data_IF_778813305114
#
_entry.id   IF_778813305114
#
_cell.length_a   1.000
_cell.length_b   1.000
_cell.length_c   1.000
_cell.angle_alpha   90.00
_cell.angle_beta   90.00
_cell.angle_gamma   90.00
#
_symmetry.space_group_name_H-M   'P 1'
#
loop_
_entity.id
_entity.type
_entity.pdbx_description
1 polymer ?
#
# COMPACT_ATOMS: atom_id res chain seq x y z
N UNK A 1 -76.66 9.07 -44.18
CA UNK A 1 -75.95 10.22 -43.36
C UNK A 1 -74.58 10.21 -42.15
N UNK A 2 -73.56 9.88 -43.14
CA UNK A 2 -72.23 9.10 -42.85
C UNK A 2 -71.07 10.41 -42.27
N UNK A 3 -71.20 10.40 -40.92
CA UNK A 3 -70.23 10.76 -40.44
C UNK A 3 -68.73 10.65 -40.48
N UNK A 4 -67.59 11.07 -40.96
CA UNK A 4 -66.52 10.74 -40.84
C UNK A 4 -65.96 10.79 -39.80
N UNK A 5 -64.79 10.21 -39.00
CA UNK A 5 -64.41 10.65 -37.53
C UNK A 5 -62.66 10.34 -38.23
N UNK A 6 -62.22 12.00 -38.20
CA UNK A 6 -61.11 12.14 -38.69
C UNK A 6 -60.15 11.52 -37.32
N UNK A 7 -59.09 10.59 -37.13
CA UNK A 7 -58.57 10.49 -36.34
C UNK A 7 -57.74 11.67 -36.22
N UNK A 8 -56.75 12.16 -35.69
CA UNK A 8 -55.52 13.00 -35.58
C UNK A 8 -54.67 12.57 -34.55
N UNK A 9 -53.41 12.26 -35.82
CA UNK A 9 -52.01 11.55 -35.37
C UNK A 9 -51.43 12.30 -34.47
N UNK A 10 -51.24 12.46 -33.27
CA UNK A 10 -50.36 13.29 -32.31
C UNK A 10 -48.80 12.53 -32.97
N UNK A 11 -47.85 13.29 -33.39
CA UNK A 11 -46.35 12.99 -33.31
C UNK A 11 -46.41 13.61 -32.25
N UNK A 12 -45.63 12.86 -31.37
CA UNK A 12 -45.03 13.55 -30.37
C UNK A 12 -43.25 13.81 -30.82
N UNK A 13 -42.48 14.76 -31.02
CA UNK A 13 -41.34 14.27 -31.28
C UNK A 13 -40.53 14.53 -29.88
N UNK A 14 -39.86 13.43 -29.94
CA UNK A 14 -38.47 13.35 -28.62
C UNK A 14 -37.47 14.02 -28.98
N UNK A 15 -37.60 15.49 -28.08
CA UNK A 15 -36.42 15.90 -28.17
C UNK A 15 -35.24 15.08 -27.65
N UNK A 16 -34.33 14.94 -28.58
CA UNK A 16 -32.91 13.97 -28.05
C UNK A 16 -32.10 15.07 -27.01
N UNK A 17 -32.11 15.35 -25.99
CA UNK A 17 -31.36 15.92 -24.98
C UNK A 17 -30.20 14.96 -25.26
N UNK A 18 -28.95 15.33 -25.62
CA UNK A 18 -27.91 14.95 -25.46
C UNK A 18 -27.09 15.51 -24.74
N UNK A 19 -26.65 15.02 -23.45
CA UNK A 19 -26.10 15.09 -22.54
C UNK A 19 -24.66 16.37 -23.15
N UNK A 20 -24.28 17.46 -22.17
CA UNK A 20 -23.27 18.50 -21.98
C UNK A 20 -22.15 17.24 -22.87
N UNK A 21 -21.15 17.26 -23.47
CA UNK A 21 -19.94 17.24 -23.90
C UNK A 21 -19.24 17.81 -22.55
N UNK A 22 -19.01 16.56 -21.54
CA UNK A 22 -17.58 16.65 -20.76
C UNK A 22 -16.95 17.43 -21.02
N UNK A 23 -16.40 18.65 -20.95
CA UNK A 23 -15.45 19.25 -21.13
C UNK A 23 -14.20 18.01 -21.02
N UNK A 24 -13.39 17.86 -21.40
CA UNK A 24 -12.10 17.31 -20.99
C UNK A 24 -11.47 18.51 -20.57
N UNK A 25 -11.40 18.84 -19.83
CA UNK A 25 -10.41 19.58 -19.02
C UNK A 25 -8.99 19.39 -19.49
N UNK A 26 -8.46 19.95 -20.58
CA UNK A 26 -7.05 19.40 -20.42
C UNK A 26 -6.47 19.87 -19.32
N UNK A 27 -6.48 18.94 -18.14
CA UNK A 27 -5.70 19.02 -16.91
C UNK A 27 -3.87 19.52 -17.56
N UNK A 28 -3.64 20.22 -18.00
CA UNK A 28 -2.04 20.78 -18.50
C UNK A 28 -1.88 21.04 -17.20
N UNK A 29 -2.00 20.33 -15.90
CA UNK A 29 -1.19 20.04 -14.78
C UNK A 29 0.34 20.46 -14.74
N UNK A 30 1.09 21.14 -13.74
CA UNK A 30 2.31 21.76 -13.85
C UNK A 30 3.11 20.23 -14.41
N UNK A 31 3.12 19.65 -15.37
CA UNK A 31 3.75 18.24 -15.92
C UNK A 31 5.77 18.68 -15.61
N UNK A 32 6.04 18.14 -14.46
CA UNK A 32 7.70 17.94 -13.97
C UNK A 32 7.93 17.58 -15.24
N UNK A 33 9.32 18.37 -15.87
CA UNK A 33 10.30 17.33 -17.07
C UNK A 33 10.87 16.15 -16.67
N UNK A 34 10.74 15.49 -15.72
CA UNK A 34 11.30 14.26 -15.35
C UNK A 34 10.81 13.22 -14.72
N UNK A 35 11.18 11.72 -15.16
CA UNK A 35 10.34 10.80 -15.07
C UNK A 35 10.38 10.43 -13.25
N UNK A 36 9.08 9.93 -12.67
CA UNK A 36 9.30 9.25 -11.20
C UNK A 36 9.32 7.59 -11.39
N UNK A 37 10.13 7.30 -10.80
CA UNK A 37 9.95 5.76 -10.60
C UNK A 37 9.74 5.18 -9.03
N UNK A 38 9.28 4.20 -8.19
CA UNK A 38 9.31 3.93 -7.15
C UNK A 38 10.65 3.26 -7.05
N UNK A 39 11.45 3.13 -6.16
CA UNK A 39 13.22 2.65 -5.29
C UNK A 39 13.08 1.66 -4.63
N UNK A 40 12.65 2.12 -3.57
CA UNK A 40 12.96 1.77 -2.04
C UNK A 40 12.16 2.07 -0.69
N UNK A 41 11.67 1.94 0.26
CA UNK A 41 11.68 2.23 1.74
C UNK A 41 12.83 1.75 2.62
N UNK A 42 13.06 3.10 2.80
CA UNK A 42 14.12 3.23 4.21
C UNK A 42 13.57 2.42 5.41
N UNK A 43 14.15 1.85 6.33
CA UNK A 43 13.93 1.32 7.40
C UNK A 43 15.52 1.77 8.37
N UNK A 44 14.95 2.14 9.83
CA UNK A 44 16.30 1.79 11.06
C UNK A 44 15.30 1.00 11.59
N UNK A 45 16.55 0.03 11.60
CA UNK A 45 16.72 -0.98 12.44
C UNK A 45 18.13 -1.61 13.34
N UNK A 46 17.44 -2.15 14.63
CA UNK A 46 18.85 -2.02 15.47
C UNK A 46 19.43 -3.26 15.36
N UNK A 47 19.55 -4.05 14.55
CA UNK A 47 20.46 -4.41 13.98
C UNK A 47 20.24 -5.62 12.46
N UNK A 48 21.23 -5.47 11.59
CA UNK A 48 20.97 -5.31 10.37
C UNK A 48 20.90 -7.31 10.17
N UNK A 49 21.61 -7.82 10.54
CA UNK A 49 22.03 -9.64 10.48
C UNK A 49 20.46 -9.98 11.00
N UNK A 50 20.29 -10.01 12.08
CA UNK A 50 18.45 -9.94 12.41
C UNK A 50 17.47 -9.94 11.50
N UNK A 51 17.40 -8.53 11.11
CA UNK A 51 16.28 -8.03 10.59
C UNK A 51 16.18 -8.65 8.84
N UNK A 52 17.63 -8.72 8.04
CA UNK A 52 17.34 -9.90 6.89
C UNK A 52 16.96 -11.59 7.02
N UNK A 53 17.29 -11.59 8.22
CA UNK A 53 17.25 -13.24 8.66
C UNK A 53 15.10 -13.27 8.89
N UNK A 54 14.72 -12.28 9.32
CA UNK A 54 13.46 -11.98 9.71
C UNK A 54 12.97 -11.98 8.43
N UNK A 55 13.01 -10.13 7.59
CA UNK A 55 12.55 -10.14 6.30
C UNK A 55 13.31 -11.58 5.29
N UNK A 56 13.63 -12.47 5.40
CA UNK A 56 13.73 -13.70 4.73
C UNK A 56 12.98 -14.79 4.49
N UNK A 57 12.89 -14.97 6.03
CA UNK A 57 12.48 -16.15 6.72
C UNK A 57 10.50 -15.78 6.77
N UNK A 58 10.13 -14.33 6.91
CA UNK A 58 8.76 -14.34 6.72
C UNK A 58 8.57 -13.84 5.70
N UNK A 59 8.89 -13.22 4.73
CA UNK A 59 8.09 -12.44 3.54
C UNK A 59 9.29 -12.79 2.19
N UNK A 60 10.33 -13.70 2.30
CA UNK A 60 11.02 -14.53 1.37
C UNK A 60 11.74 -13.34 0.48
N UNK A 61 12.54 -11.73 1.32
CA UNK A 61 13.33 -11.40 0.98
C UNK A 61 14.58 -11.55 0.68
N UNK A 62 15.84 -11.20 -0.10
CA UNK A 62 17.05 -11.30 -0.24
C UNK A 62 17.76 -10.33 0.01
N UNK A 63 19.17 -10.59 0.49
CA UNK A 63 20.38 -9.22 0.62
C UNK A 63 20.48 -9.59 -0.95
N UNK A 64 20.50 -8.36 -1.34
CA UNK A 64 21.25 -7.75 -2.61
C UNK A 64 22.51 -6.93 -2.29
N UNK A 65 22.45 -6.03 -1.18
CA UNK A 65 24.01 -5.36 -1.04
C UNK A 65 23.94 -5.02 0.53
N UNK A 66 25.10 -4.65 0.40
CA UNK A 66 25.72 -4.18 2.70
C UNK A 66 26.88 -3.38 2.38
N UNK A 67 26.66 -2.47 2.89
CA UNK A 67 27.56 -1.35 3.24
C UNK A 67 27.61 -0.72 4.09
N UNK A 68 28.78 0.81 4.42
CA UNK A 68 28.68 1.25 5.67
C UNK A 68 29.71 0.83 6.38
N UNK A 69 30.15 1.70 7.21
CA UNK A 69 30.99 1.77 8.29
C UNK A 69 31.19 0.09 9.19
N UNK A 70 32.09 -0.27 9.79
CA UNK A 70 31.95 -1.41 10.44
C UNK A 70 31.77 -0.56 12.18
N UNK A 71 32.19 0.21 12.80
CA UNK A 71 31.95 0.82 13.76
C UNK A 71 30.71 1.99 13.23
N UNK A 72 30.24 2.52 12.59
CA UNK A 72 29.48 3.58 12.09
C UNK A 72 28.38 3.30 11.73
N UNK A 73 27.53 4.22 10.65
CA UNK A 73 26.53 3.57 9.91
C UNK A 73 26.60 2.41 9.14
N UNK A 74 25.77 1.30 9.50
CA UNK A 74 25.54 0.29 8.31
C UNK A 74 24.59 0.14 8.21
N UNK A 75 24.37 -0.15 6.36
CA UNK A 75 23.25 -0.07 5.58
C UNK A 75 23.18 -1.98 4.85
N UNK A 76 22.19 -1.98 4.34
CA UNK A 76 22.07 -3.44 3.47
C UNK A 76 20.83 -2.73 2.76
N UNK A 77 20.26 -3.42 1.15
CA UNK A 77 19.50 -3.57 0.54
C UNK A 77 18.64 -4.84 0.43
N UNK A 78 17.73 -5.22 0.81
CA UNK A 78 17.39 -6.04 0.45
C UNK A 78 15.74 -6.60 -0.67
N UNK A 79 15.76 -6.94 -0.91
CA UNK A 79 14.46 -7.43 -2.43
C UNK A 79 13.75 -8.35 -2.56
N UNK A 80 12.90 -8.76 -2.88
CA UNK A 80 12.10 -9.42 -3.18
C UNK A 80 11.28 -9.13 -4.12
N UNK A 81 11.62 -9.79 -5.88
CA UNK A 81 11.00 -9.17 -7.25
C UNK A 81 11.44 -7.82 -7.53
N UNK A 82 10.49 -7.21 -7.52
CA UNK A 82 10.58 -5.72 -7.33
C UNK A 82 10.42 -4.63 -6.63
N UNK A 83 10.78 -5.39 -5.34
CA UNK A 83 10.23 -4.85 -4.19
C UNK A 83 11.60 -4.59 -3.48
N UNK A 84 12.16 -3.27 -3.01
CA UNK A 84 13.21 -3.19 -2.28
C UNK A 84 12.93 -2.49 -0.90
N UNK A 85 14.14 -2.67 0.18
CA UNK A 85 13.66 -2.46 1.51
C UNK A 85 15.41 -1.98 1.43
N UNK A 86 15.86 -0.84 2.15
CA UNK A 86 16.86 -0.28 2.61
C UNK A 86 16.84 -0.37 3.75
N UNK A 87 17.56 -1.01 4.36
CA UNK A 87 18.12 -1.26 6.09
C UNK A 87 19.19 0.05 6.85
N UNK A 88 19.07 0.35 7.81
CA UNK A 88 20.02 1.43 8.22
C UNK A 88 20.02 0.82 9.86
N UNK A 89 21.23 0.71 10.01
CA UNK A 89 21.49 0.46 11.75
C UNK A 89 23.01 1.55 11.99
N UNK A 90 22.51 2.42 13.03
CA UNK A 90 23.24 3.24 13.63
C UNK A 90 23.39 3.20 14.59
N UNK A 91 24.82 3.29 14.94
CA UNK A 91 25.51 3.88 16.65
C UNK A 91 23.86 4.20 17.49
N UNK A 92 24.20 3.91 18.70
CA UNK A 92 23.14 4.61 19.87
C UNK A 92 21.78 5.32 19.15
N UNK A 93 20.98 4.60 18.09
CA UNK A 93 20.02 4.93 17.61
C UNK A 93 18.91 4.63 18.67
N UNK A 94 17.91 5.15 18.94
CA UNK A 94 16.75 5.17 19.79
C UNK A 94 15.87 4.38 19.03
N UNK A 95 15.52 3.47 20.18
CA UNK A 95 14.31 2.28 19.51
C UNK A 95 13.16 3.09 19.11
N UNK A 96 12.33 2.24 18.50
CA UNK A 96 10.81 3.19 17.95
C UNK A 96 10.01 3.41 18.69
N UNK A 97 9.44 5.02 18.98
CA UNK A 97 8.53 4.95 20.04
C UNK A 97 7.53 3.85 20.15
N UNK A 98 6.49 4.04 21.36
CA UNK A 98 5.83 2.88 21.49
C UNK A 98 4.40 3.62 20.76
N UNK A 99 4.13 5.05 20.68
CA UNK A 99 3.13 5.65 20.22
C UNK A 99 3.05 4.68 18.73
N UNK A 100 4.14 4.43 18.40
CA UNK A 100 4.61 4.15 16.94
C UNK A 100 4.37 2.57 16.33
N UNK A 101 4.21 1.95 17.09
CA UNK A 101 4.11 0.35 17.27
C UNK A 101 2.82 0.12 17.38
N UNK A 102 1.49 0.92 17.26
CA UNK A 102 0.45 0.47 17.47
C UNK A 102 -0.13 1.92 15.95
N UNK A 103 -0.62 1.08 15.11
CA UNK A 103 -1.18 2.16 14.01
C UNK A 103 -2.01 2.79 14.11
N UNK A 104 -2.98 2.82 15.20
CA UNK A 104 -3.91 3.97 15.49
C UNK A 104 -3.77 4.85 16.46
N UNK A 105 -2.31 4.40 16.61
CA UNK A 105 -1.67 5.45 17.57
C UNK A 105 -1.14 6.68 16.81
N UNK A 106 -0.18 6.01 15.80
CA UNK A 106 0.69 6.39 15.04
C UNK A 106 -0.08 7.28 13.97
N UNK A 107 -1.32 7.35 13.51
CA UNK A 107 -2.01 8.08 12.82
C UNK A 107 -2.36 9.86 13.80
N UNK A 108 -2.01 9.61 14.84
CA UNK A 108 -2.03 10.45 15.66
C UNK A 108 -1.26 12.20 15.04
N UNK A 109 0.55 11.37 14.73
CA UNK A 109 1.31 12.15 14.68
C UNK A 109 1.65 11.97 13.16
N UNK A 110 1.91 13.41 12.62
CA UNK A 110 2.22 13.48 11.05
C UNK A 110 3.54 12.84 10.51
N UNK A 111 3.91 12.26 9.02
CA UNK A 111 4.80 11.81 8.98
C UNK A 111 4.36 10.46 8.29
N UNK A 112 5.21 9.57 7.86
CA UNK A 112 5.21 8.15 7.41
C UNK A 112 4.68 7.46 8.39
N UNK A 113 3.39 6.48 8.10
CA UNK A 113 3.13 5.93 9.03
C UNK A 113 3.48 4.36 8.91
N UNK A 114 3.38 3.65 8.19
CA UNK A 114 3.36 2.11 7.34
C UNK A 114 4.14 2.18 5.83
N UNK A 115 4.30 1.36 5.47
CA UNK A 115 4.66 0.73 3.99
C UNK A 115 4.06 -0.51 4.05
N UNK A 116 3.08 -0.90 2.37
CA UNK A 116 2.20 -2.08 2.49
C UNK A 116 2.79 -2.74 0.95
N UNK A 117 2.31 -4.19 1.36
CA UNK A 117 1.83 -4.75 0.20
C UNK A 117 0.74 -5.56 -0.23
N UNK A 118 0.66 -5.52 -1.45
CA UNK A 118 -0.34 -6.59 -1.90
C UNK A 118 -0.84 -7.90 -2.01
N UNK A 119 -1.22 -8.71 -1.74
CA UNK A 119 -1.27 -10.09 -1.48
C UNK A 119 -2.59 -10.46 -1.65
N UNK A 120 -2.49 -11.72 -1.79
CA UNK A 120 -3.62 -12.64 -2.84
C UNK A 120 -4.20 -13.32 -1.51
N UNK A 121 -5.28 -13.90 -1.47
CA UNK A 121 -5.91 -14.38 -0.55
C UNK A 121 -5.35 -13.94 1.10
N UNK A 122 -5.49 -12.92 1.56
CA UNK A 122 -5.19 -12.35 2.88
C UNK A 122 -5.32 -13.39 4.08
N UNK A 123 -6.42 -14.26 4.23
CA UNK A 123 -6.61 -14.71 5.56
C UNK A 123 -5.46 -16.21 5.58
N UNK A 124 -5.05 -16.82 4.39
CA UNK A 124 -4.18 -17.67 4.18
C UNK A 124 -2.55 -17.66 4.90
N UNK A 125 -2.13 -15.90 4.22
CA UNK A 125 -0.78 -15.29 4.00
C UNK A 125 -0.98 -14.79 6.05
N UNK A 126 -2.18 -14.50 6.50
CA UNK A 126 -2.01 -14.17 7.97
C UNK A 126 -1.77 -15.48 8.50
N UNK A 127 -2.60 -16.53 7.95
CA UNK A 127 -2.88 -17.94 8.61
C UNK A 127 -1.11 -18.23 8.90
N UNK A 128 -0.37 -18.06 7.56
CA UNK A 128 0.45 -18.85 7.35
C UNK A 128 1.45 -17.71 8.64
N UNK A 129 1.71 -16.56 8.51
CA UNK A 129 2.57 -15.42 9.27
C UNK A 129 2.43 -15.79 10.16
N UNK A 130 1.48 -16.12 11.08
CA UNK A 130 1.09 -15.92 12.22
C UNK A 130 1.31 -17.22 13.29
N UNK A 131 1.91 -18.63 12.01
CA UNK A 131 2.11 -19.80 12.31
C UNK A 131 3.49 -19.97 12.45
N UNK A 132 4.37 -18.17 11.41
CA UNK A 132 6.13 -18.43 11.85
C UNK A 132 6.55 -17.38 12.75
N UNK A 133 5.13 -16.78 13.40
CA UNK A 133 5.66 -16.18 14.98
C UNK A 133 5.44 -14.90 14.72
N UNK A 134 4.98 -14.33 13.28
CA UNK A 134 4.88 -12.57 13.54
C UNK A 134 3.91 -12.44 14.14
N UNK A 135 4.61 -10.95 15.03
CA UNK A 135 3.59 -10.21 15.64
C UNK A 135 2.29 -9.50 14.84
N UNK A 136 1.75 -9.68 15.17
CA UNK A 136 0.70 -8.99 14.74
C UNK A 136 0.14 -7.41 15.26
N UNK A 137 0.15 -6.64 14.48
CA UNK A 137 0.30 -4.78 15.09
C UNK A 137 -1.26 -4.41 14.99
N UNK A 138 -1.90 -5.21 14.09
CA UNK A 138 -3.65 -4.84 14.01
C UNK A 138 -3.86 -5.76 13.41
N UNK A 139 -5.16 -6.59 13.58
CA UNK A 139 -5.59 -7.60 13.10
C UNK A 139 -6.57 -7.04 12.18
N UNK A 140 -7.05 -8.40 11.41
CA UNK A 140 -7.58 -8.01 9.61
C UNK A 140 -9.08 -7.46 9.87
N UNK A 141 -9.17 -6.35 9.40
CA UNK A 141 -10.62 -5.90 8.60
C UNK A 141 -10.43 -6.14 7.05
N UNK A 142 -11.94 -6.52 7.17
CA UNK A 142 -12.56 -7.10 6.03
C UNK A 142 -13.58 -6.07 5.40
N UNK A 143 -13.23 -5.24 4.68
CA UNK A 143 -14.58 -4.31 3.83
C UNK A 143 -14.50 -4.99 2.47
N UNK A 144 -15.74 -4.12 2.24
CA UNK A 144 -16.25 -4.18 0.43
C UNK A 144 -15.41 -4.29 -0.11
N UNK A 145 -15.09 -4.56 -1.09
CA UNK A 145 -13.61 -4.05 -1.80
C UNK A 145 -12.21 -4.17 -1.71
N UNK A 146 -11.98 -4.31 -0.36
CA UNK A 146 -10.37 -5.03 0.17
C UNK A 146 -10.56 -5.18 1.84
N UNK A 147 -9.53 -6.32 1.57
CA UNK A 147 -9.23 -6.82 2.71
C UNK A 147 -7.73 -6.24 3.77
N UNK A 148 -7.77 -5.82 4.54
CA UNK A 148 -6.07 -5.23 5.36
C UNK A 148 -6.00 -5.72 6.25
N UNK A 149 -4.44 -6.10 7.15
CA UNK A 149 -4.24 -6.14 8.50
C UNK A 149 -2.73 -5.29 8.55
N UNK A 150 -2.04 -5.41 9.64
CA UNK A 150 -0.77 -4.87 10.10
C UNK A 150 0.24 -5.89 10.94
N UNK A 151 1.39 -6.30 10.18
CA UNK A 151 2.48 -7.04 11.05
C UNK A 151 3.59 -6.04 11.34
N UNK A 152 3.96 -6.44 12.64
CA UNK A 152 5.26 -5.84 13.05
C UNK A 152 6.50 -6.77 12.22
N UNK A 153 7.54 -5.79 11.84
CA UNK A 153 8.78 -6.35 11.93
C UNK A 153 9.65 -6.66 12.62
N UNK A 154 10.35 -7.11 12.95
CA UNK A 154 11.35 -7.38 14.14
C UNK A 154 11.93 -5.97 14.99
N UNK A 155 11.77 -4.99 14.42
CA UNK A 155 12.10 -3.89 14.81
C UNK A 155 11.09 -2.74 15.58
N UNK A 156 10.05 -3.34 15.11
CA UNK A 156 8.23 -3.06 15.44
C UNK A 156 8.27 -2.01 14.41
N UNK A 157 8.20 -1.97 12.73
CA UNK A 157 7.91 -1.12 12.38
C UNK A 157 6.36 -1.72 11.67
N UNK A 158 5.63 -1.17 11.43
CA UNK A 158 4.29 -1.68 11.39
C UNK A 158 4.51 -2.12 9.12
N UNK A 159 3.92 -2.68 8.86
CA UNK A 159 3.39 -3.38 7.34
C UNK A 159 2.13 -3.84 7.46
N UNK A 160 1.35 -2.68 6.48
CA UNK A 160 0.41 -3.43 5.84
C UNK A 160 0.61 -4.43 4.60
N UNK A 161 -0.07 -5.61 5.25
CA UNK A 161 -0.62 -6.72 4.25
C UNK A 161 -2.40 -6.19 3.44
N UNK A 162 -2.56 -6.23 1.85
CA UNK A 162 -3.87 -5.49 1.43
C UNK A 162 -3.81 -6.36 0.64
N UNK A 163 -5.43 -6.58 0.61
CA UNK A 163 -5.59 -7.88 -0.46
C UNK A 163 -7.00 -6.64 -1.24
N UNK A 164 -6.70 -6.60 -2.47
CA UNK A 164 -8.19 -5.79 -3.66
C UNK A 164 -8.73 -7.22 -4.25
N UNK A 165 -10.30 -7.04 -3.61
CA UNK A 165 -11.21 -7.88 -4.12
C UNK A 165 -12.11 -7.83 -5.64
N UNK A 166 -11.23 -6.38 -5.81
CA UNK A 166 -11.66 -5.87 -7.50
C UNK A 166 -10.29 -5.81 -8.19
N UNK A 167 -10.03 -5.96 -9.35
CA UNK A 167 -9.03 -5.61 -9.95
C UNK A 167 -8.72 -4.20 -10.13
N UNK A 168 -7.80 -3.62 -9.71
CA UNK A 168 -7.22 -2.11 -10.00
C UNK A 168 -7.36 -1.87 -11.52
#
# INVERSE_FOLDING_TARGET
MHVMLRSAVLIVAFASVTPPARAQGNAQGDTVSFDLAWDHVALSVPNIPQSIAWYEKMLGFKEIRRGGQPTGQQTALIRRGNINIELFQLPNAAPLPESRKNPSEDFRTHGVKHFGFEVKNLPAVLAELKAKGVTMAFEMRDNPGTAFAFISDNAGNAIELIEHKTPR
#
